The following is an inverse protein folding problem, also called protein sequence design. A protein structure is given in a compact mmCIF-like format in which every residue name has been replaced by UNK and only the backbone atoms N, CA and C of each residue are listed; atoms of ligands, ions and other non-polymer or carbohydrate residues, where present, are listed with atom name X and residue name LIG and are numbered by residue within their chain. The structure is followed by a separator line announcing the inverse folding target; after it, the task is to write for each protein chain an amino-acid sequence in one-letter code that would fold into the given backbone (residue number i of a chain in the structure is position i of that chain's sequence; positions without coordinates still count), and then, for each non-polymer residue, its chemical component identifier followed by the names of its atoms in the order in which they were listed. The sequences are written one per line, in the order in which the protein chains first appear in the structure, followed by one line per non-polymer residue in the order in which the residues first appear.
data_IF_082586401813
#
_entry.id   IF_082586401813
#
_cell.length_a   1.000
_cell.length_b   1.000
_cell.length_c   1.000
_cell.angle_alpha   90.00
_cell.angle_beta   90.00
_cell.angle_gamma   90.00
#
_symmetry.space_group_name_H-M   'P 1'
#
loop_
_entity.id
_entity.type
_entity.pdbx_description
1 polymer ?
#
# COMPACT_ATOMS: atom_id res chain seq x y z
N UNK A 1 -24.71 -25.63 -8.27
CA UNK A 1 -23.77 -24.43 -7.75
C UNK A 1 -22.27 -24.71 -8.27
N UNK A 2 -22.17 -24.30 -9.76
CA UNK A 2 -20.43 -23.90 -10.31
C UNK A 2 -21.05 -22.34 -10.69
N UNK A 3 -22.58 -22.49 -12.12
CA UNK A 3 -22.74 -21.33 -12.92
C UNK A 3 -23.31 -19.83 -12.22
N UNK A 4 -23.50 -19.79 -10.61
CA UNK A 4 -23.60 -18.78 -10.15
C UNK A 4 -22.50 -18.23 -9.63
N UNK A 5 -21.51 -18.55 -9.20
CA UNK A 5 -20.05 -18.59 -8.68
C UNK A 5 -19.51 -17.57 -9.79
N UNK A 6 -19.65 -18.83 -11.14
CA UNK A 6 -18.65 -18.33 -12.05
C UNK A 6 -19.40 -16.91 -12.42
N UNK A 7 -20.56 -16.70 -12.38
CA UNK A 7 -21.22 -15.74 -13.46
C UNK A 7 -20.71 -14.35 -11.99
N UNK A 8 -20.86 -14.59 -10.92
CA UNK A 8 -20.20 -13.15 -9.74
C UNK A 8 -19.10 -12.72 -9.87
N UNK A 9 -18.10 -13.85 -10.18
CA UNK A 9 -16.74 -13.82 -10.51
C UNK A 9 -16.42 -12.96 -11.95
N UNK A 10 -17.08 -13.09 -12.76
CA UNK A 10 -17.68 -12.56 -14.19
C UNK A 10 -17.90 -11.24 -14.10
N UNK A 11 -18.75 -10.93 -13.32
CA UNK A 11 -19.47 -9.82 -12.94
C UNK A 11 -18.41 -9.17 -12.13
N UNK A 12 -17.94 -9.22 -11.03
CA UNK A 12 -17.04 -8.58 -9.88
C UNK A 12 -15.45 -7.90 -10.83
N UNK A 13 -15.01 -9.12 -11.69
CA UNK A 13 -13.77 -8.43 -13.17
C UNK A 13 -14.63 -7.01 -13.76
N UNK A 14 -15.64 -7.45 -14.18
CA UNK A 14 -16.15 -6.28 -15.56
C UNK A 14 -16.30 -4.89 -14.31
N UNK A 15 -16.54 -4.94 -13.18
CA UNK A 15 -17.18 -4.02 -12.00
C UNK A 15 -15.16 -3.73 -11.86
N UNK A 16 -13.95 -4.41 -12.06
CA UNK A 16 -13.01 -3.73 -11.37
C UNK A 16 -12.29 -2.92 -12.75
N UNK A 17 -12.82 -2.85 -14.23
CA UNK A 17 -12.32 -3.08 -15.44
C UNK A 17 -13.12 -1.37 -15.09
N UNK A 18 -14.38 -1.49 -15.15
CA UNK A 18 -14.70 0.09 -14.96
C UNK A 18 -14.37 0.96 -13.74
N UNK A 19 -14.13 0.34 -12.44
CA UNK A 19 -13.44 1.05 -11.69
C UNK A 19 -12.01 1.68 -12.27
N UNK A 20 -11.14 0.88 -12.49
CA UNK A 20 -10.27 1.29 -13.12
C UNK A 20 -10.10 2.19 -14.61
N UNK A 21 -10.75 2.10 -15.74
CA UNK A 21 -11.21 3.20 -16.67
C UNK A 21 -11.64 4.11 -15.90
N UNK A 22 -12.28 4.30 -14.59
CA UNK A 22 -13.18 5.79 -14.05
C UNK A 22 -14.36 5.99 -14.08
N UNK A 23 -15.02 4.88 -14.87
CA UNK A 23 -16.09 5.22 -15.24
C UNK A 23 -17.12 4.24 -14.23
N UNK A 24 -16.87 4.03 -13.06
CA UNK A 24 -17.29 3.48 -12.00
C UNK A 24 -16.51 3.66 -10.78
N UNK A 25 -17.40 4.39 -10.05
CA UNK A 25 -16.87 4.79 -8.75
C UNK A 25 -16.72 3.13 -7.66
N UNK A 26 -15.28 3.44 -6.52
CA UNK A 26 -15.21 1.93 -5.75
C UNK A 26 -16.24 2.35 -4.72
N UNK A 27 -16.69 0.99 -4.78
CA UNK A 27 -17.16 0.57 -3.32
C UNK A 27 -16.82 1.37 -2.09
N UNK A 28 -15.50 1.09 -1.47
CA UNK A 28 -14.65 1.24 -0.82
C UNK A 28 -13.48 1.77 -0.99
N UNK A 29 -12.88 3.44 -0.40
CA UNK A 29 -11.94 3.53 -0.78
C UNK A 29 -11.00 3.83 1.19
N UNK A 30 -9.98 3.04 0.65
CA UNK A 30 -9.28 3.12 2.15
C UNK A 30 -8.02 4.33 2.03
N UNK A 31 -7.93 5.39 2.72
CA UNK A 31 -7.18 6.48 2.80
C UNK A 31 -6.27 6.36 4.11
N UNK A 32 -4.74 5.63 3.60
CA UNK A 32 -4.24 5.92 5.23
C UNK A 32 -3.16 7.55 4.75
N UNK A 33 -3.15 8.41 6.07
CA UNK A 33 -2.04 9.09 6.31
C UNK A 33 -1.20 8.57 6.72
N UNK A 34 0.39 9.34 6.05
CA UNK A 34 1.18 8.12 6.20
C UNK A 34 1.94 8.68 7.56
N UNK A 35 2.33 7.86 8.08
CA UNK A 35 2.86 7.37 9.18
C UNK A 35 4.11 7.87 9.22
N UNK A 36 4.84 8.93 10.30
CA UNK A 36 6.12 9.06 10.55
C UNK A 36 6.49 8.26 11.52
N UNK A 37 7.36 7.27 11.20
CA UNK A 37 7.77 5.96 12.14
C UNK A 37 8.77 6.64 12.78
N UNK A 38 9.76 7.93 11.98
CA UNK A 38 10.66 8.07 13.02
C UNK A 38 10.62 9.01 14.05
N UNK A 39 9.27 9.50 13.86
CA UNK A 39 8.82 10.75 15.25
C UNK A 39 8.52 9.74 16.09
N UNK A 40 7.71 8.47 15.98
CA UNK A 40 7.03 7.87 16.74
C UNK A 40 8.57 6.75 17.43
N UNK A 41 8.98 6.87 17.10
CA UNK A 41 10.24 6.39 17.94
C UNK A 41 11.10 7.13 18.11
N UNK A 42 11.37 8.66 17.91
CA UNK A 42 12.15 9.40 18.72
C UNK A 42 11.15 10.05 19.64
N UNK A 43 9.93 9.79 20.06
CA UNK A 43 9.24 10.44 20.70
C UNK A 43 9.00 9.04 22.35
N UNK A 44 9.70 8.57 22.12
CA UNK A 44 10.14 7.39 23.10
C UNK A 44 11.32 7.29 23.54
N UNK A 45 12.70 7.51 22.59
CA UNK A 45 13.96 8.27 23.09
C UNK A 45 14.72 6.54 22.77
N UNK A 46 14.28 5.62 21.74
CA UNK A 46 14.71 4.50 21.52
C UNK A 46 15.30 5.04 19.99
N UNK A 47 16.56 4.03 20.39
CA UNK A 47 17.44 3.66 19.00
C UNK A 47 16.69 2.99 18.08
N UNK A 48 17.34 3.10 17.05
CA UNK A 48 16.49 1.76 15.63
C UNK A 48 16.90 0.49 16.15
N UNK A 49 17.55 -0.09 17.05
CA UNK A 49 17.63 -1.29 17.42
C UNK A 49 16.73 -1.63 18.76
N UNK A 50 16.60 -0.84 19.17
CA UNK A 50 15.97 -1.17 20.79
C UNK A 50 14.53 -0.67 20.33
N UNK A 51 13.66 0.36 18.98
CA UNK A 51 12.84 0.05 18.68
C UNK A 51 12.45 -1.35 17.74
N UNK A 52 13.11 -1.80 16.63
CA UNK A 52 13.40 -2.86 15.76
C UNK A 52 12.86 -4.28 17.13
N UNK A 53 13.87 -4.20 17.65
CA UNK A 53 13.73 -5.29 19.28
C UNK A 53 12.46 -4.95 19.54
N UNK A 54 11.60 -4.07 19.99
CA UNK A 54 10.62 -4.30 20.67
C UNK A 54 9.39 -4.16 19.46
N UNK A 55 9.62 -4.21 18.53
CA UNK A 55 8.69 -4.39 17.32
C UNK A 55 8.53 -6.20 16.95
N UNK A 56 9.56 -6.40 17.00
CA UNK A 56 10.17 -8.10 16.69
C UNK A 56 10.53 -8.39 15.09
N UNK A 57 10.91 -6.99 14.74
CA UNK A 57 11.65 -6.44 13.35
C UNK A 57 12.90 -6.65 13.20
N UNK A 58 13.49 -6.86 11.99
CA UNK A 58 15.01 -6.37 11.46
C UNK A 58 14.95 -4.80 11.99
N UNK A 59 16.63 -4.04 12.53
CA UNK A 59 17.03 -3.26 12.18
C UNK A 59 17.17 -2.63 10.67
N UNK A 60 17.45 -3.37 9.70
CA UNK A 60 17.15 -2.71 8.40
C UNK A 60 15.47 -2.97 7.68
N UNK A 61 14.88 -3.66 8.31
CA UNK A 61 13.16 -3.51 8.04
C UNK A 61 12.63 -2.33 8.41
N UNK A 62 13.09 -2.07 9.90
CA UNK A 62 12.52 -0.62 10.51
C UNK A 62 13.62 0.77 9.59
N UNK A 63 14.85 0.50 8.92
CA UNK A 63 15.34 1.70 8.57
C UNK A 63 14.88 1.82 6.91
N UNK A 64 14.22 0.68 6.34
CA UNK A 64 13.31 0.97 5.11
C UNK A 64 12.22 1.63 5.04
N UNK A 65 11.37 1.32 6.40
CA UNK A 65 10.28 1.94 7.05
C UNK A 65 10.68 3.19 7.16
N UNK A 66 11.42 3.65 7.96
CA UNK A 66 11.94 5.23 8.24
C UNK A 66 12.61 5.92 6.67
N UNK A 67 12.46 5.20 5.89
CA UNK A 67 13.29 6.06 4.48
C UNK A 67 11.77 5.80 4.24
N UNK A 68 10.86 5.53 3.94
CA UNK A 68 9.48 5.57 3.28
C UNK A 68 9.19 4.31 2.57
N UNK A 69 10.03 3.61 2.42
CA UNK A 69 9.85 2.07 1.27
C UNK A 69 8.79 1.16 1.46
N UNK A 70 7.86 1.23 2.33
CA UNK A 70 7.23 0.08 2.72
C UNK A 70 5.35 1.08 2.56
N UNK A 71 5.49 1.92 1.86
CA UNK A 71 4.48 2.31 1.02
C UNK A 71 4.98 2.38 -0.24
N UNK A 72 4.58 0.86 -0.85
CA UNK A 72 4.62 0.97 -2.45
C UNK A 72 3.26 1.81 -2.75
N UNK A 73 3.56 2.73 -3.03
CA UNK A 73 2.19 3.46 -3.57
C UNK A 73 2.63 2.93 -5.32
N UNK A 74 1.78 1.93 -5.72
CA UNK A 74 1.88 1.99 -6.86
C UNK A 74 1.31 2.84 -7.91
N UNK A 75 0.73 3.45 -7.85
CA UNK A 75 0.31 4.46 -8.49
C UNK A 75 1.50 5.95 -8.64
N UNK A 76 2.50 5.90 -8.47
CA UNK A 76 3.31 6.87 -8.40
C UNK A 76 4.85 6.76 -9.83
N UNK A 77 5.02 5.42 -9.61
CA UNK A 77 6.20 5.25 -10.27
C UNK A 77 5.68 4.52 -11.98
N UNK A 78 4.43 4.50 -12.15
CA UNK A 78 4.07 3.83 -13.12
C UNK A 78 3.91 5.37 -14.27
N UNK A 79 3.85 6.71 -14.00
CA UNK A 79 4.21 7.77 -14.89
C UNK A 79 5.90 8.26 -15.81
N UNK A 80 6.62 8.09 -15.10
CA UNK A 80 7.98 7.70 -15.23
C UNK A 80 8.39 7.02 -16.36
N UNK A 81 7.64 5.76 -17.20
CA UNK A 81 8.62 4.78 -17.74
C UNK A 81 7.19 5.27 -18.71
N UNK A 82 6.62 5.63 -19.53
CA UNK A 82 5.97 6.03 -20.66
C UNK A 82 5.61 7.14 -21.15
N UNK A 83 6.79 8.52 -21.25
CA UNK A 83 6.65 9.29 -21.64
C UNK A 83 8.25 9.73 -21.81
N UNK A 84 9.39 8.79 -23.02
CA UNK A 84 10.21 9.01 -23.35
C UNK A 84 10.66 8.50 -24.64
N UNK A 85 9.97 8.93 -25.78
CA UNK A 85 9.85 9.08 -27.16
C UNK A 85 8.79 9.93 -27.51
#
# INVERSE_FOLDING_TARGET
MKNELFEGLCESLNQAIAIEKGTAKPSRKFTYEPIDIRKIREKHDLSQKQFANKLGISPSTLRNWEQGSVYRNTKSNMRSTLISE
#
